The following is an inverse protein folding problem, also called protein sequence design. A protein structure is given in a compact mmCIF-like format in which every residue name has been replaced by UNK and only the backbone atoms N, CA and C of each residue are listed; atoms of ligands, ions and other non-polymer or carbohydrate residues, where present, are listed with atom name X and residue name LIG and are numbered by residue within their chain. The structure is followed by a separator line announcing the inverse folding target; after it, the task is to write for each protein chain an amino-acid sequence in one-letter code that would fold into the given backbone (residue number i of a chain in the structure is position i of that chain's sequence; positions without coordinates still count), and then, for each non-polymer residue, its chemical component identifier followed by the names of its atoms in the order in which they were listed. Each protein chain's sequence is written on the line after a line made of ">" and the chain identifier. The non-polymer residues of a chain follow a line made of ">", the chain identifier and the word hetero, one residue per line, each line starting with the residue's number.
data_IF_657847933147
#
_entry.id   IF_657847933147
#
_cell.length_a   1.000
_cell.length_b   1.000
_cell.length_c   1.000
_cell.angle_alpha   90.00
_cell.angle_beta   90.00
_cell.angle_gamma   90.00
#
_symmetry.space_group_name_H-M   'P 1'
#
loop_
_entity.id
_entity.type
_entity.pdbx_description
1 polymer ?
#
# COMPACT_ATOMS: atom_id res chain seq x y z
N UNK A 1 -19.34 12.44 -4.24
CA UNK A 1 -19.24 11.20 -3.74
C UNK A 1 -19.17 10.14 -4.43
N UNK A 2 -18.23 9.38 -5.00
CA UNK A 2 -18.50 8.15 -6.28
C UNK A 2 -19.12 6.90 -5.29
N UNK A 3 -20.21 6.26 -4.85
CA UNK A 3 -20.83 5.31 -3.82
C UNK A 3 -19.23 4.03 -3.94
N UNK A 4 -18.80 3.79 -3.39
CA UNK A 4 -17.99 2.35 -3.18
C UNK A 4 -18.67 1.52 -2.73
N UNK A 5 -19.91 1.25 -3.57
CA UNK A 5 -20.72 0.15 -3.32
C UNK A 5 -20.58 -1.17 -3.68
N UNK A 6 -19.16 -1.62 -4.32
CA UNK A 6 -19.28 -2.89 -4.77
C UNK A 6 -17.92 -3.22 -4.93
N UNK A 7 -17.04 -2.64 -3.66
CA UNK A 7 -15.57 -3.35 -3.77
C UNK A 7 -15.06 -4.56 -2.51
N UNK A 8 -15.24 -5.44 -3.65
CA UNK A 8 -14.71 -6.13 -3.26
C UNK A 8 -13.24 -6.58 -2.43
N UNK A 9 -12.85 -6.83 -1.41
CA UNK A 9 -11.52 -6.54 -0.27
C UNK A 9 -10.80 -7.85 -0.54
N UNK A 10 -10.16 -8.15 -0.65
CA UNK A 10 -9.06 -9.08 -0.58
C UNK A 10 -7.55 -9.15 -0.14
N UNK A 11 -7.32 -9.92 0.64
CA UNK A 11 -6.12 -9.64 1.34
C UNK A 11 -4.63 -10.19 0.56
N UNK A 12 -3.89 -8.92 0.88
CA UNK A 12 -2.66 -9.08 -0.31
C UNK A 12 -1.72 -9.90 0.63
N UNK A 13 -1.11 -10.95 0.22
CA UNK A 13 -0.02 -11.83 0.46
C UNK A 13 1.48 -10.85 0.66
N UNK A 14 1.96 -10.40 1.89
CA UNK A 14 3.29 -10.06 1.78
C UNK A 14 4.34 -11.06 2.81
N UNK A 15 5.37 -10.53 1.82
CA UNK A 15 6.51 -11.65 2.03
C UNK A 15 8.05 -10.71 2.34
N UNK A 16 9.15 -11.52 3.39
CA UNK A 16 10.44 -11.01 3.94
C UNK A 16 9.77 -9.20 4.52
N UNK A 17 10.56 -8.66 4.00
CA UNK A 17 10.63 -7.21 4.83
C UNK A 17 9.31 -6.69 4.34
N UNK A 18 8.33 -6.82 3.78
CA UNK A 18 6.64 -6.10 3.72
C UNK A 18 5.63 -6.53 4.28
N UNK A 19 6.19 -7.99 4.87
CA UNK A 19 5.37 -8.68 6.07
C UNK A 19 5.18 -8.06 7.34
N UNK A 20 6.42 -7.13 7.46
CA UNK A 20 6.12 -6.37 8.88
C UNK A 20 5.31 -5.29 8.56
N UNK A 21 4.62 -4.88 7.32
CA UNK A 21 3.71 -3.72 7.32
C UNK A 21 2.27 -4.42 6.93
N UNK A 22 2.28 -5.85 7.74
CA UNK A 22 0.38 -6.17 7.34
C UNK A 22 0.03 -6.57 8.38
N UNK A 23 -1.18 -6.63 8.36
CA UNK A 23 -1.88 -6.93 6.85
C UNK A 23 -2.44 -5.81 5.88
N UNK A 24 -2.47 -6.08 4.69
CA UNK A 24 -2.83 -5.07 3.81
C UNK A 24 -4.08 -5.69 2.65
N UNK A 25 -4.88 -4.79 2.13
CA UNK A 25 -6.29 -5.41 1.68
C UNK A 25 -6.43 -4.14 0.51
N UNK A 26 -6.73 -4.96 -0.98
CA UNK A 26 -6.91 -4.27 -1.91
C UNK A 26 -8.31 -4.60 -2.55
N UNK A 27 -8.60 -3.89 -3.26
CA UNK A 27 -10.01 -4.09 -4.28
C UNK A 27 -9.53 -3.14 -5.35
N UNK A 28 -9.86 -3.97 -6.52
CA UNK A 28 -10.18 -3.90 -7.76
C UNK A 28 -11.18 -2.47 -8.32
N UNK A 29 -11.16 -1.18 -8.78
CA UNK A 29 -12.40 -0.72 -8.97
C UNK A 29 -12.46 -1.34 -10.74
N UNK A 30 -11.29 -0.45 -11.30
CA UNK A 30 -11.06 -1.34 -12.30
C UNK A 30 -9.70 -1.53 -13.26
N UNK A 31 -9.71 -2.00 -14.33
CA UNK A 31 -8.10 -2.23 -14.70
C UNK A 31 -7.40 -1.22 -15.17
N UNK A 32 -6.42 -1.60 -14.14
CA UNK A 32 -5.38 -0.22 -14.07
C UNK A 32 -5.52 1.11 -12.81
N UNK A 33 -6.96 0.41 -12.12
CA UNK A 33 -6.99 1.36 -10.71
C UNK A 33 -7.62 0.63 -9.93
N UNK A 34 -7.03 0.72 -8.64
CA UNK A 34 -7.16 -0.17 -7.43
C UNK A 34 -6.78 0.23 -5.96
N UNK A 35 -7.84 -0.40 -5.34
CA UNK A 35 -7.60 0.55 -3.76
C UNK A 35 -6.95 0.14 -2.85
N UNK A 36 -6.53 0.51 -1.83
CA UNK A 36 -5.59 -0.30 -1.25
C UNK A 36 -5.44 0.44 0.44
N UNK A 37 -6.00 -0.51 0.94
CA UNK A 37 -6.20 -0.03 2.78
C UNK A 37 -5.47 -0.65 3.93
N UNK A 38 -5.04 -0.20 4.74
CA UNK A 38 -3.80 -0.86 5.59
C UNK A 38 -4.44 -0.22 7.29
N UNK A 39 -4.22 -0.35 8.13
CA UNK A 39 -4.09 -0.47 9.48
C UNK A 39 -2.85 -0.26 10.57
N UNK A 40 -2.47 1.09 10.48
CA UNK A 40 -1.16 1.02 11.40
C UNK A 40 -1.33 0.03 12.99
N UNK A 41 -0.15 0.22 13.35
CA UNK A 41 -0.71 -0.54 14.82
C UNK A 41 1.05 0.32 15.57
N UNK A 42 1.09 -0.19 16.81
CA UNK A 42 2.06 0.95 17.46
C UNK A 42 3.98 0.55 16.70
N UNK A 43 3.91 -1.03 15.94
CA UNK A 43 5.18 -0.94 15.37
C UNK A 43 5.23 -0.63 14.27
N UNK A 44 4.39 0.46 13.29
CA UNK A 44 4.63 1.03 12.60
C UNK A 44 5.05 2.52 13.11
N UNK A 45 5.28 3.23 14.41
CA UNK A 45 5.30 4.70 14.84
C UNK A 45 6.94 5.07 15.06
N UNK A 46 7.06 5.57 14.48
CA UNK A 46 8.46 6.63 14.63
C UNK A 46 8.59 7.16 16.33
N UNK A 47 9.54 7.50 16.62
CA UNK A 47 10.35 7.85 18.37
C UNK A 47 9.90 8.94 18.61
N UNK A 48 9.05 9.89 17.64
CA UNK A 48 7.56 10.80 18.08
C UNK A 48 6.15 10.50 17.82
N UNK A 49 6.26 8.90 18.20
CA UNK A 49 4.70 8.62 17.97
C UNK A 49 3.78 8.78 17.24
N UNK A 50 4.27 9.14 15.75
CA UNK A 50 3.77 9.18 15.03
C UNK A 50 4.18 7.74 13.84
N UNK A 51 3.42 7.72 12.79
CA UNK A 51 3.75 6.70 11.26
C UNK A 51 4.88 7.07 11.01
N UNK A 52 5.94 6.00 11.14
CA UNK A 52 6.98 6.37 10.43
C UNK A 52 7.10 6.53 8.31
N UNK A 53 7.69 7.48 8.12
CA UNK A 53 7.22 7.79 6.98
C UNK A 53 7.62 6.44 5.81
N UNK A 54 8.71 5.55 6.41
CA UNK A 54 8.74 4.35 5.78
C UNK A 54 7.73 3.42 5.73
N UNK A 55 6.73 3.31 6.86
CA UNK A 55 6.02 2.65 6.68
C UNK A 55 4.55 3.24 5.23
N UNK A 56 4.74 4.73 4.93
CA UNK A 56 3.90 4.91 4.02
C UNK A 56 4.35 4.91 2.83
N UNK A 57 5.68 4.98 2.41
CA UNK A 57 6.63 4.57 1.53
C UNK A 57 6.52 3.45 1.12
N UNK A 58 6.52 1.89 1.73
CA UNK A 58 6.82 0.68 1.65
C UNK A 58 5.31 0.34 1.33
N UNK A 59 4.04 1.05 1.67
CA UNK A 59 3.07 0.99 1.08
C UNK A 59 2.48 1.17 -0.22
N UNK A 60 3.25 2.62 -0.73
CA UNK A 60 2.83 2.99 -1.48
C UNK A 60 3.99 2.23 -2.85
N UNK A 61 4.67 1.47 -2.61
CA UNK A 61 5.61 0.41 -3.38
C UNK A 61 4.97 -0.22 -3.56
N UNK A 62 4.21 -1.34 -2.45
CA UNK A 62 3.62 -2.48 -2.27
C UNK A 62 2.11 -2.32 -3.40
N UNK A 63 1.64 -1.03 -3.47
CA UNK A 63 0.54 -0.69 -3.87
C UNK A 63 0.86 -0.58 -5.57
N UNK A 64 1.93 0.50 -5.93
CA UNK A 64 2.42 0.30 -6.90
C UNK A 64 2.92 -0.85 -7.82
N UNK A 65 3.62 -1.87 -7.25
CA UNK A 65 4.04 -3.34 -7.44
C UNK A 65 2.58 -4.31 -7.98
N UNK A 66 1.64 -4.04 -6.81
CA UNK A 66 0.26 -4.55 -7.66
C UNK A 66 -0.45 -3.87 -8.34
N UNK A 67 0.12 -3.09 -8.48
CA UNK A 67 -1.56 -2.14 -10.01
C UNK A 67 -0.55 -2.69 -11.16
N UNK A 68 0.92 -2.58 -11.25
CA UNK A 68 1.48 -3.11 -12.26
C UNK A 68 1.33 -4.36 -12.74
N UNK A 69 0.93 -5.60 -11.83
CA UNK A 69 0.57 -6.48 -12.30
C UNK A 69 -0.62 -7.04 -12.95
N UNK A 70 -1.61 -5.71 -12.68
CA UNK A 70 -2.98 -6.19 -13.15
C UNK A 70 -2.87 -5.97 -14.36
N UNK A 71 -2.12 -5.29 -15.46
CA UNK A 71 -1.89 -5.31 -16.44
C UNK A 71 -1.44 -6.40 -17.11
N UNK A 72 -0.01 -6.44 -16.56
CA UNK A 72 0.41 -7.77 -17.01
C UNK A 72 1.09 -8.23 -15.79
N UNK A 73 0.64 -10.19 -15.49
CA UNK A 73 1.16 -10.21 -14.30
C UNK A 73 2.41 -11.19 -13.86
N UNK A 74 3.66 -10.89 -15.17
CA UNK A 74 4.42 -11.75 -15.67
C UNK A 74 5.53 -10.52 -15.55
N UNK A 75 4.92 -9.09 -15.70
CA UNK A 75 5.89 -8.03 -15.50
C UNK A 75 7.27 -7.92 -14.09
N UNK A 76 8.40 -8.04 -14.59
CA UNK A 76 9.40 -7.94 -13.24
C UNK A 76 9.71 -6.80 -13.62
N UNK A 77 9.74 -6.03 -12.36
CA UNK A 77 9.94 -4.34 -12.37
C UNK A 77 10.72 -4.66 -10.72
N UNK A 78 12.13 -3.61 -10.34
CA UNK A 78 12.20 -3.10 -9.54
C UNK A 78 11.78 -1.39 -9.62
N UNK A 79 11.50 -1.18 -8.54
CA UNK A 79 11.28 0.47 -7.89
C UNK A 79 12.59 0.98 -8.12
N UNK A 80 12.77 1.87 -8.77
CA UNK A 80 14.21 2.32 -8.82
C UNK A 80 14.05 3.80 -7.83
N UNK A 81 12.74 4.43 -7.98
CA UNK A 81 12.53 5.84 -7.51
C UNK A 81 11.33 5.99 -6.77
N UNK A 82 10.98 6.72 -5.55
CA UNK A 82 9.66 6.78 -5.15
C UNK A 82 9.97 8.25 -4.76
N UNK A 83 8.99 9.22 -4.42
CA UNK A 83 8.38 10.44 -4.53
C UNK A 83 7.79 10.80 -3.85
N UNK A 84 7.86 11.04 -2.22
CA UNK A 84 6.44 11.86 -1.36
C UNK A 84 6.71 12.32 -0.66
N UNK A 85 5.75 13.60 -0.05
CA UNK A 85 5.33 14.66 0.86
C UNK A 85 4.56 14.24 1.92
N UNK A 86 4.94 13.97 3.47
CA UNK A 86 3.82 14.57 4.17
C UNK A 86 3.40 15.43 4.89
N UNK A 87 2.20 15.80 4.25
CA UNK A 87 1.34 17.21 4.53
C UNK A 87 1.28 17.12 5.58
N UNK A 88 0.95 16.03 7.18
CA UNK A 88 0.46 15.64 8.04
C UNK A 88 0.57 14.61 8.84
N UNK A 89 0.93 14.67 9.85
CA UNK A 89 1.32 13.24 10.51
C UNK A 89 0.21 12.13 10.58
N UNK A 90 0.34 11.36 10.87
CA UNK A 90 -0.51 9.66 10.83
C UNK A 90 -0.44 9.15 12.18
N UNK A 91 -1.52 9.52 13.17
CA UNK A 91 -1.57 8.63 14.52
C UNK A 91 -1.71 7.12 14.33
#
# INVERSE_FOLDING_TARGET
>A
MRSLANTNWFLLELLGFSANLGPIDFSEINKGEMLFRFIPDEGHKNRSGFIHGGVIMTFADIAAAKILRTTDPTFKYTIVQTGYQCCYPIE
#
